data_IF_212004114047
#
_entry.id   IF_212004114047
#
_cell.length_a   1.000
_cell.length_b   1.000
_cell.length_c   1.000
_cell.angle_alpha   90.00
_cell.angle_beta   90.00
_cell.angle_gamma   90.00
#
_symmetry.space_group_name_H-M   'P 1'
#
loop_
_entity.id
_entity.type
_entity.pdbx_description
1 polymer ?
#
# COMPACT_ATOMS: atom_id res chain seq x y z
N UNK A 1 43.57 68.06 36.97
CA UNK A 1 44.08 67.18 36.21
C UNK A 1 43.19 65.89 36.19
N UNK A 2 42.75 65.01 35.33
CA UNK A 2 41.69 63.97 35.65
C UNK A 2 42.26 63.39 34.23
N UNK A 3 43.33 62.51 34.06
CA UNK A 3 43.56 61.98 32.30
C UNK A 3 42.88 60.67 32.45
N UNK A 4 41.61 61.00 31.22
CA UNK A 4 40.80 59.38 30.67
C UNK A 4 41.31 58.44 29.96
N UNK A 5 41.35 57.24 30.67
CA UNK A 5 41.71 56.23 29.27
C UNK A 5 40.77 55.44 29.16
N UNK A 6 40.51 55.35 27.84
CA UNK A 6 39.78 55.46 27.00
C UNK A 6 40.17 53.59 26.54
N UNK A 7 40.20 52.80 27.37
CA UNK A 7 40.04 51.28 27.08
C UNK A 7 39.41 50.22 25.51
N UNK A 8 39.78 50.40 24.50
CA UNK A 8 39.31 49.99 23.28
C UNK A 8 39.36 48.49 23.52
N UNK A 9 38.00 48.01 23.84
CA UNK A 9 37.80 46.37 23.43
C UNK A 9 37.63 46.17 21.76
N UNK A 10 38.36 45.42 21.70
CA UNK A 10 37.68 44.53 19.88
C UNK A 10 37.23 43.45 20.25
N UNK A 11 36.15 43.72 19.60
CA UNK A 11 35.36 42.55 19.67
C UNK A 11 35.33 41.57 19.21
N UNK A 12 36.04 40.69 18.86
CA UNK A 12 36.24 39.63 18.11
C UNK A 12 35.03 38.88 18.28
N UNK A 13 33.60 39.24 17.09
CA UNK A 13 32.35 38.22 16.71
C UNK A 13 33.16 36.92 16.15
N UNK A 14 33.71 35.90 16.71
CA UNK A 14 33.31 34.48 15.90
C UNK A 14 32.12 34.09 15.65
N UNK A 15 31.66 34.09 14.29
CA UNK A 15 30.43 33.98 13.48
C UNK A 15 30.58 32.56 13.30
N UNK A 16 29.94 31.53 13.81
CA UNK A 16 29.91 30.30 13.94
C UNK A 16 28.96 29.43 12.32
N UNK A 17 29.23 29.79 11.29
CA UNK A 17 28.86 29.48 10.08
C UNK A 17 28.40 27.91 11.01
N UNK A 18 26.80 27.57 11.17
CA UNK A 18 26.35 26.46 10.71
C UNK A 18 25.97 26.11 9.73
N UNK A 19 26.69 25.56 8.70
CA UNK A 19 26.25 24.92 7.86
C UNK A 19 25.43 23.95 8.00
N UNK A 20 24.29 23.89 8.07
CA UNK A 20 23.59 22.60 8.47
C UNK A 20 22.75 22.01 6.87
N UNK A 21 23.53 20.20 7.52
CA UNK A 21 23.52 19.59 6.24
C UNK A 21 22.16 19.05 6.24
N UNK A 22 20.99 19.71 5.55
CA UNK A 22 20.17 19.32 5.16
C UNK A 22 20.02 18.13 4.60
N UNK A 23 20.32 17.22 5.82
CA UNK A 23 20.02 15.71 5.60
C UNK A 23 18.76 15.84 4.65
N UNK A 24 18.64 15.31 3.63
CA UNK A 24 17.38 14.94 2.69
C UNK A 24 16.68 13.67 3.51
N UNK A 25 15.89 13.90 4.28
CA UNK A 25 14.87 13.17 4.97
C UNK A 25 14.51 12.37 3.70
N UNK A 26 15.42 10.83 3.92
CA UNK A 26 14.82 10.11 3.35
C UNK A 26 13.54 9.52 2.52
N UNK A 27 12.96 9.73 1.93
CA UNK A 27 11.53 9.88 1.49
C UNK A 27 10.68 8.54 1.64
N UNK A 28 9.80 8.59 2.81
CA UNK A 28 9.26 7.20 3.23
C UNK A 28 7.44 7.20 2.78
N UNK A 29 7.65 6.14 1.94
CA UNK A 29 5.88 5.92 1.53
C UNK A 29 5.23 4.95 2.32
N UNK A 30 4.25 4.88 2.99
CA UNK A 30 3.43 4.33 3.51
C UNK A 30 2.35 3.68 2.94
N UNK A 31 2.15 2.20 2.41
CA UNK A 31 1.40 1.65 1.55
C UNK A 31 0.60 0.82 2.15
N UNK A 32 -0.86 0.62 2.66
CA UNK A 32 -1.88 -0.18 3.09
C UNK A 32 -2.47 -0.92 1.84
N UNK A 33 -1.87 -2.20 1.64
CA UNK A 33 -2.59 -3.29 0.47
C UNK A 33 -3.01 -3.90 0.86
N UNK A 34 -3.80 -5.27 0.31
CA UNK A 34 -4.53 -6.27 0.28
C UNK A 34 -3.94 -7.37 0.43
N UNK A 35 -3.92 -8.22 1.34
CA UNK A 35 -2.71 -9.41 1.43
C UNK A 35 -2.40 -10.02 0.66
N UNK A 36 -2.98 -10.50 -0.63
CA UNK A 36 -3.24 -10.94 -1.93
C UNK A 36 -2.02 -10.23 -2.51
N UNK A 37 -1.32 -8.95 -2.35
CA UNK A 37 -0.28 -8.83 -3.07
C UNK A 37 1.13 -8.02 -2.59
N UNK A 38 1.06 -8.91 -1.37
CA UNK A 38 2.27 -8.95 -0.40
C UNK A 38 3.48 -9.54 -1.31
N UNK A 39 3.34 -10.56 -2.25
CA UNK A 39 5.01 -10.64 -2.72
C UNK A 39 5.45 -9.70 -3.76
N UNK A 40 4.24 -8.94 -4.06
CA UNK A 40 4.58 -8.36 -5.53
C UNK A 40 4.44 -6.90 -5.01
N UNK A 41 4.41 -6.44 -3.63
CA UNK A 41 4.20 -5.31 -3.47
C UNK A 41 5.66 -5.09 -2.61
N UNK A 42 6.50 -6.50 -2.44
CA UNK A 42 7.10 -6.37 -1.61
C UNK A 42 8.58 -6.24 -2.78
N UNK A 43 8.24 -7.31 -3.75
CA UNK A 43 9.28 -6.79 -5.07
C UNK A 43 9.44 -5.45 -5.75
N UNK A 44 7.78 -4.74 -5.42
CA UNK A 44 7.64 -3.48 -6.40
C UNK A 44 8.85 -2.49 -4.87
N UNK A 45 8.82 -2.66 -4.06
CA UNK A 45 8.96 -1.76 -3.22
C UNK A 45 10.75 -1.77 -2.93
N UNK A 46 11.53 -2.92 -2.98
CA UNK A 46 12.48 -3.29 -3.39
C UNK A 46 13.21 -2.71 -4.53
N UNK A 47 12.70 -2.26 -5.80
CA UNK A 47 13.35 -2.01 -7.13
C UNK A 47 12.98 -0.45 -6.95
N UNK A 48 11.70 -0.38 -6.16
CA UNK A 48 12.02 1.62 -5.90
C UNK A 48 12.80 1.91 -5.19
N UNK A 49 12.80 1.28 -4.30
CA UNK A 49 14.30 1.87 -3.26
C UNK A 49 15.47 1.66 -3.82
N UNK A 50 15.82 1.00 -4.75
CA UNK A 50 16.81 1.00 -5.82
C UNK A 50 16.45 2.12 -6.88
N UNK A 51 15.53 2.36 -7.60
CA UNK A 51 16.03 3.35 -8.13
C UNK A 51 15.21 5.04 -7.60
N UNK A 52 14.50 4.99 -6.58
CA UNK A 52 14.72 6.33 -6.15
C UNK A 52 15.01 6.67 -5.00
N UNK A 53 15.73 5.80 -4.00
CA UNK A 53 15.78 5.78 -3.05
C UNK A 53 15.10 5.93 -1.86
N UNK A 54 13.72 5.71 -2.51
CA UNK A 54 12.54 6.37 -0.89
C UNK A 54 12.27 4.91 -0.37
N UNK A 55 12.08 4.85 0.70
CA UNK A 55 11.54 3.34 1.81
C UNK A 55 10.30 3.24 1.38
N UNK A 56 9.58 2.18 0.89
CA UNK A 56 8.16 1.70 0.99
C UNK A 56 7.73 1.04 1.94
N UNK A 57 7.10 1.52 2.61
CA UNK A 57 6.77 0.68 4.24
C UNK A 57 5.04 -0.01 3.83
N UNK A 58 4.77 -0.82 3.78
CA UNK A 58 3.63 -1.44 3.43
C UNK A 58 3.34 -2.46 4.80
N UNK A 59 1.80 -2.28 5.13
CA UNK A 59 1.26 -2.76 5.77
C UNK A 59 -0.09 -3.52 4.59
N UNK A 60 -0.08 -5.08 5.39
CA UNK A 60 -0.82 -6.19 4.66
C UNK A 60 -1.82 -6.41 5.68
N UNK A 61 -2.71 -6.60 5.04
CA UNK A 61 -4.66 -7.57 5.58
C UNK A 61 -5.60 -7.14 4.52
N UNK A 62 -6.85 -7.45 5.13
CA UNK A 62 -7.87 -7.65 4.18
C UNK A 62 -7.90 -6.22 3.76
N UNK A 63 -8.97 -6.03 2.79
CA UNK A 63 -8.88 -4.40 2.26
C UNK A 63 -10.23 -4.16 3.11
N UNK A 64 -11.18 -4.90 3.36
CA UNK A 64 -12.09 -3.85 4.58
C UNK A 64 -11.08 -3.73 5.93
N UNK A 65 -10.16 -4.55 6.47
CA UNK A 65 -9.50 -3.73 6.99
C UNK A 65 -8.99 -2.81 7.27
N UNK A 66 -8.07 -2.36 6.13
CA UNK A 66 -7.53 -1.40 6.42
C UNK A 66 -8.41 -0.28 5.85
N UNK A 67 -9.45 -0.42 5.28
CA UNK A 67 -10.29 0.79 4.83
C UNK A 67 -10.72 1.47 5.97
N UNK A 68 -10.87 0.61 7.33
CA UNK A 68 -11.58 0.60 8.48
C UNK A 68 -10.42 1.36 9.56
N UNK A 69 -9.18 0.81 9.07
CA UNK A 69 -8.37 1.70 9.83
C UNK A 69 -7.62 2.95 9.11
N UNK A 70 -8.11 3.93 7.90
CA UNK A 70 -7.88 4.80 7.12
C UNK A 70 -9.01 5.65 7.56
N UNK A 71 -10.23 4.98 7.81
CA UNK A 71 -11.59 5.67 8.19
C UNK A 71 -10.72 6.41 9.63
N UNK A 72 -10.54 5.60 10.54
CA UNK A 72 -9.80 5.59 12.15
C UNK A 72 -8.52 6.72 11.81
N UNK A 73 -8.02 7.09 10.93
CA UNK A 73 -7.33 8.27 11.02
C UNK A 73 -5.48 7.24 10.53
N UNK A 74 -5.53 5.79 10.34
CA UNK A 74 -3.97 5.67 10.27
C UNK A 74 -3.34 6.41 9.22
N UNK A 75 -2.20 6.49 9.19
CA UNK A 75 -1.36 7.54 8.35
C UNK A 75 -1.21 6.21 6.76
N UNK A 76 -1.89 6.62 5.74
CA UNK A 76 -1.58 5.48 4.35
C UNK A 76 -1.03 6.73 3.35
N UNK A 77 -0.46 6.42 2.51
CA UNK A 77 -0.15 7.24 1.28
C UNK A 77 -0.44 6.73 0.29
N UNK A 78 -1.09 5.30 0.76
CA UNK A 78 -1.38 4.67 -0.55
C UNK A 78 -2.86 3.62 0.29
N UNK A 79 -3.25 3.24 -0.66
CA UNK A 79 -4.39 2.60 -0.54
C UNK A 79 -4.33 1.42 -1.73
N UNK A 80 -4.13 0.29 -1.51
CA UNK A 80 -4.48 -0.82 -2.65
C UNK A 80 -5.34 -1.93 -2.24
N UNK A 81 -6.66 -1.62 -2.73
CA UNK A 81 -7.87 -2.44 -2.37
C UNK A 81 -7.62 -4.08 -3.33
N UNK A 82 -8.06 -5.17 -2.85
CA UNK A 82 -8.19 -6.23 -3.89
C UNK A 82 -9.34 -6.09 -4.63
N UNK A 83 -10.87 -5.33 -4.30
CA UNK A 83 -12.11 -4.93 -4.71
C UNK A 83 -12.68 -3.90 -4.60
N UNK A 84 -13.67 -3.54 -5.89
CA UNK A 84 -13.86 -2.37 -5.73
C UNK A 84 -14.52 -1.71 -4.60
N UNK A 85 -15.89 -2.56 -3.86
CA UNK A 85 -16.55 -2.53 -2.99
C UNK A 85 -15.66 -2.03 -1.58
N UNK A 86 -14.50 -2.44 -1.02
CA UNK A 86 -13.84 -1.09 -0.32
C UNK A 86 -13.11 -0.19 -0.36
N UNK A 87 -13.13 0.11 -1.82
CA UNK A 87 -12.48 1.20 -2.49
C UNK A 87 -13.68 2.30 -2.87
N UNK A 88 -15.02 1.70 -3.04
CA UNK A 88 -16.20 2.63 -2.94
C UNK A 88 -16.42 2.75 -1.46
N UNK A 89 -16.51 2.31 -0.59
CA UNK A 89 -16.65 2.62 1.31
C UNK A 89 -15.81 3.51 1.66
N UNK A 90 -14.04 3.19 1.14
CA UNK A 90 -13.20 4.29 1.71
C UNK A 90 -13.48 5.94 0.68
N UNK A 91 -14.13 6.12 -0.44
CA UNK A 91 -14.28 6.70 -0.77
C UNK A 91 -15.84 7.87 -0.22
N UNK A 92 -16.81 6.56 -0.12
CA UNK A 92 -17.97 7.20 0.62
C UNK A 92 -17.90 7.88 1.94
N UNK A 93 -16.84 7.57 3.05
CA UNK A 93 -16.35 7.39 4.60
C UNK A 93 -15.23 9.44 4.25
N UNK A 94 -14.98 9.57 2.45
CA UNK A 94 -14.12 10.60 2.38
C UNK A 94 -12.03 10.17 2.82
N UNK A 95 -12.00 8.88 3.29
CA UNK A 95 -10.70 8.85 3.64
C UNK A 95 -10.07 7.99 2.98
N UNK A 96 -9.73 8.80 1.24
CA UNK A 96 -9.08 8.98 0.73
C UNK A 96 -9.81 9.78 -0.56
N UNK A 97 -8.79 10.41 -1.55
CA UNK A 97 -9.26 11.30 -2.60
C UNK A 97 -9.80 10.62 -3.57
N UNK A 98 -11.00 10.56 -3.95
CA UNK A 98 -12.06 9.60 -5.26
C UNK A 98 -10.84 10.22 -5.93
N UNK A 99 -10.50 11.65 -6.86
CA UNK A 99 -9.98 11.88 -7.59
C UNK A 99 -9.08 11.56 -8.14
N UNK A 100 -8.51 10.65 -6.98
CA UNK A 100 -7.02 9.89 -7.57
C UNK A 100 -6.80 8.44 -7.37
N UNK A 101 -8.40 8.03 -7.47
CA UNK A 101 -9.13 6.57 -7.47
C UNK A 101 -8.55 5.59 -9.20
N UNK A 102 -7.53 5.12 -9.27
CA UNK A 102 -7.75 4.28 -10.60
C UNK A 102 -7.99 2.74 -10.60
N UNK A 103 -7.89 1.92 -11.70
CA UNK A 103 -8.12 0.26 -11.33
C UNK A 103 -6.89 0.13 -12.31
N UNK A 104 -6.25 -0.47 -11.21
CA UNK A 104 -4.90 -1.06 -12.03
C UNK A 104 -5.11 -2.56 -12.75
N UNK A 105 -5.77 -3.34 -12.01
CA UNK A 105 -5.83 -4.88 -12.33
C UNK A 105 -7.42 -5.25 -12.12
N UNK A 106 -7.72 -6.34 -13.19
CA UNK A 106 -8.81 -7.66 -12.73
C UNK A 106 -8.80 -8.59 -12.09
N UNK A 107 -9.23 -9.06 -11.59
CA UNK A 107 -9.15 -10.40 -11.27
C UNK A 107 -10.58 -11.29 -12.06
N UNK A 108 -10.39 -12.67 -11.87
CA UNK A 108 -11.47 -13.42 -12.56
C UNK A 108 -11.35 -14.67 -11.52
N UNK A 109 -12.19 -15.07 -10.57
CA UNK A 109 -12.18 -16.50 -10.46
C UNK A 109 -12.80 -17.54 -11.57
N UNK A 110 -11.91 -18.25 -10.86
CA UNK A 110 -11.91 -19.93 -11.72
C UNK A 110 -12.30 -20.99 -11.20
N UNK A 111 -12.83 -22.29 -11.67
CA UNK A 111 -12.88 -23.27 -11.12
C UNK A 111 -12.04 -24.33 -11.52
N UNK A 112 -11.19 -24.84 -10.54
CA UNK A 112 -10.21 -25.83 -10.98
C UNK A 112 -9.99 -27.28 -10.63
N UNK A 113 -10.78 -28.29 -11.28
CA UNK A 113 -11.04 -29.83 -11.20
C UNK A 113 -9.09 -30.17 -11.57
N UNK A 114 -9.24 -31.77 -10.96
CA UNK A 114 -8.41 -32.26 -11.33
C UNK A 114 -8.22 -32.73 -12.81
N UNK A 115 -6.98 -33.22 -13.78
CA UNK A 115 -7.30 -33.58 -15.30
C UNK A 115 -8.11 -35.01 -15.06
N UNK A 116 -7.76 -35.95 -14.24
CA UNK A 116 -8.35 -36.83 -13.81
C UNK A 116 -9.75 -36.80 -14.07
N UNK A 117 -10.71 -35.99 -13.68
CA UNK A 117 -11.81 -35.59 -13.31
C UNK A 117 -12.72 -33.80 -13.61
N UNK A 118 -12.03 -33.41 -14.76
CA UNK A 118 -12.23 -32.81 -15.70
C UNK A 118 -13.63 -33.17 -16.67
N UNK A 119 -15.08 -32.49 -16.58
CA UNK A 119 -15.85 -33.40 -17.67
C UNK A 119 -15.98 -32.10 -18.45
N UNK A 120 -15.00 -31.76 -19.50
CA UNK A 120 -15.23 -30.48 -20.52
C UNK A 120 -15.43 -29.02 -19.65
N UNK A 121 -15.72 -28.36 -21.02
CA UNK A 121 -15.86 -26.90 -20.57
C UNK A 121 -17.07 -26.56 -19.73
N UNK A 122 -17.15 -25.69 -18.62
CA UNK A 122 -17.94 -25.57 -17.69
C UNK A 122 -18.69 -24.26 -17.58
N UNK A 123 -19.67 -24.00 -18.39
CA UNK A 123 -19.78 -22.25 -18.11
C UNK A 123 -20.23 -22.03 -17.05
N UNK A 124 -19.74 -21.39 -16.00
CA UNK A 124 -20.51 -21.15 -14.81
C UNK A 124 -21.42 -19.67 -14.64
N UNK A 125 -22.77 -19.66 -14.19
CA UNK A 125 -23.30 -18.77 -13.71
C UNK A 125 -24.17 -19.03 -12.71
N UNK A 126 -25.12 -17.96 -12.43
CA UNK A 126 -26.17 -17.94 -11.05
C UNK A 126 -27.24 -19.41 -11.17
N UNK A 127 -27.10 -20.40 -12.22
CA UNK A 127 -28.24 -21.21 -12.22
C UNK A 127 -27.28 -22.85 -12.07
N UNK A 128 -25.87 -22.63 -12.11
CA UNK A 128 -25.16 -23.55 -12.10
C UNK A 128 -25.29 -24.72 -10.61
N UNK A 129 -25.75 -26.14 -11.24
CA UNK A 129 -25.48 -26.84 -9.95
C UNK A 129 -24.42 -27.55 -9.29
N UNK A 130 -24.41 -26.54 -8.47
CA UNK A 130 -22.75 -26.90 -7.85
C UNK A 130 -22.99 -28.48 -6.82
N UNK A 131 -24.16 -28.78 -6.64
CA UNK A 131 -24.58 -30.06 -5.97
C UNK A 131 -23.99 -31.23 -6.57
N UNK A 132 -24.60 -30.83 -8.02
CA UNK A 132 -24.21 -32.07 -8.93
C UNK A 132 -22.95 -32.16 -9.04
N UNK A 133 -22.34 -30.85 -9.72
CA UNK A 133 -20.96 -30.81 -9.84
C UNK A 133 -20.07 -31.46 -9.00
N UNK A 134 -20.26 -31.22 -7.72
CA UNK A 134 -19.63 -31.88 -6.86
C UNK A 134 -19.57 -33.19 -6.65
N UNK A 135 -20.61 -34.08 -6.77
CA UNK A 135 -20.99 -35.49 -6.47
C UNK A 135 -20.17 -35.62 -4.70
N UNK A 136 -20.87 -34.87 -4.13
CA UNK A 136 -20.57 -34.63 -2.82
C UNK A 136 -19.02 -34.66 -2.20
N UNK A 137 -18.46 -33.91 -3.04
CA UNK A 137 -17.18 -32.99 -2.66
C UNK A 137 -17.56 -31.65 -2.06
N UNK A 138 -16.20 -31.30 -1.23
CA UNK A 138 -16.05 -29.65 -0.73
C UNK A 138 -15.56 -28.83 -1.71
N UNK A 139 -16.07 -27.93 -2.38
CA UNK A 139 -15.60 -26.80 -3.19
C UNK A 139 -14.87 -26.03 -2.58
N UNK A 140 -13.80 -26.14 -2.40
CA UNK A 140 -12.44 -25.31 -1.65
C UNK A 140 -11.93 -23.77 -2.68
N UNK A 141 -12.66 -22.92 -2.53
CA UNK A 141 -11.81 -21.46 -3.42
C UNK A 141 -10.97 -21.19 -2.81
N UNK A 142 -10.36 -21.27 -3.61
CA UNK A 142 -8.62 -20.29 -3.18
C UNK A 142 -8.14 -19.36 -4.44
N UNK A 143 -7.73 -18.61 -4.16
CA UNK A 143 -7.06 -17.43 -4.26
C UNK A 143 -5.94 -17.59 -5.34
N UNK A 144 -6.10 -18.23 -6.61
CA UNK A 144 -5.19 -18.18 -7.20
C UNK A 144 -4.45 -16.48 -7.23
N UNK A 145 -3.08 -16.63 -6.89
CA UNK A 145 -2.27 -15.53 -7.09
C UNK A 145 -1.88 -15.89 -8.07
N UNK A 146 -2.33 -15.07 -9.02
CA UNK A 146 -1.73 -14.92 -10.26
C UNK A 146 -1.04 -14.57 -10.72
N UNK A 147 0.49 -14.83 -10.75
CA UNK A 147 2.08 -14.18 -11.05
C UNK A 147 1.61 -13.20 -12.35
#
# INVERSE_FOLDING_TARGET
MARTWVRLFAGVTLTLSLTGHALAEEGKITVFAAASLTNAMQDIAAEYKKEKNVDVVSSFASSSTLARQIEAGAPADLFISADQKWMDYAAEKKSIDAATRETLLGNSLVVVAPKASAQGDLTINKATDWTRLLNGRFLVFNRLNSA
#
